data_IF_701711168391
#
_entry.id   IF_701711168391
#
_cell.length_a   1.000
_cell.length_b   1.000
_cell.length_c   1.000
_cell.angle_alpha   90.00
_cell.angle_beta   90.00
_cell.angle_gamma   90.00
#
_symmetry.space_group_name_H-M   'P 1'
#
loop_
_entity.id
_entity.type
_entity.pdbx_description
1 polymer ?
#
# COMPACT_ATOMS: atom_id res chain seq x y z
N UNK A 1 5.32 -35.04 -17.65
CA UNK A 1 6.51 -34.28 -17.60
C UNK A 1 5.82 -32.75 -17.22
N UNK A 2 7.00 -31.98 -16.60
CA UNK A 2 6.84 -30.85 -15.91
C UNK A 2 5.86 -29.82 -15.85
N UNK A 3 5.24 -29.15 -14.78
CA UNK A 3 6.42 -28.27 -14.46
C UNK A 3 6.44 -28.12 -12.78
N UNK A 4 6.85 -28.55 -11.42
CA UNK A 4 6.49 -28.13 -10.42
C UNK A 4 6.74 -26.54 -10.33
N UNK A 5 5.40 -26.24 -9.91
CA UNK A 5 5.09 -24.87 -9.29
C UNK A 5 5.83 -24.76 -8.02
N UNK A 6 7.29 -24.63 -7.86
CA UNK A 6 8.32 -24.65 -6.02
C UNK A 6 7.07 -23.20 -5.48
N UNK A 7 6.54 -23.82 -4.59
CA UNK A 7 7.14 -23.21 -3.14
C UNK A 7 6.96 -21.83 -3.26
N UNK A 8 5.86 -20.94 -3.59
CA UNK A 8 5.73 -19.43 -3.27
C UNK A 8 5.66 -19.75 -1.86
N UNK A 9 6.76 -19.00 -1.02
CA UNK A 9 6.88 -19.26 0.37
C UNK A 9 5.07 -18.48 0.91
N UNK A 10 4.93 -18.67 2.11
CA UNK A 10 3.53 -18.67 2.75
C UNK A 10 3.70 -17.19 3.54
N UNK A 11 3.17 -16.03 2.19
CA UNK A 11 3.40 -14.70 2.54
C UNK A 11 2.89 -13.83 1.54
N UNK A 12 1.99 -14.30 1.04
CA UNK A 12 0.47 -13.76 -0.50
C UNK A 12 -0.05 -14.68 -0.60
N UNK A 13 -1.31 -15.16 1.04
CA UNK A 13 -2.73 -15.13 1.21
C UNK A 13 -2.90 -13.73 1.85
N UNK A 14 -2.89 -12.89 0.66
CA UNK A 14 -3.88 -11.83 1.04
C UNK A 14 -5.00 -11.88 -0.15
N UNK A 15 -6.42 -12.04 0.03
CA UNK A 15 -7.44 -12.26 -0.30
C UNK A 15 -7.53 -11.14 -1.41
N UNK A 16 -7.59 -11.42 -2.45
CA UNK A 16 -8.11 -10.29 -3.72
C UNK A 16 -9.08 -9.47 -2.99
N UNK A 17 -8.55 -7.93 -2.01
CA UNK A 17 -9.41 -6.82 -1.93
C UNK A 17 -9.86 -6.67 -3.08
N UNK A 18 -11.49 -6.54 -3.20
CA UNK A 18 -12.39 -5.77 -4.62
C UNK A 18 -12.16 -4.44 -4.63
N UNK A 19 -10.73 -4.25 -5.66
CA UNK A 19 -10.97 -2.61 -5.91
C UNK A 19 -11.71 -1.88 -5.86
N UNK A 20 -11.80 -0.97 -5.13
CA UNK A 20 -12.75 0.01 -4.78
C UNK A 20 -12.80 0.54 -6.23
N UNK A 21 -14.43 0.88 -6.29
CA UNK A 21 -15.16 1.45 -7.31
C UNK A 21 -13.73 2.19 -8.55
N UNK A 22 -13.64 2.09 -9.75
CA UNK A 22 -12.76 2.66 -10.23
C UNK A 22 -12.54 4.11 -10.26
N UNK A 23 -13.82 5.11 -9.68
CA UNK A 23 -13.42 6.27 -9.62
C UNK A 23 -12.40 7.05 -9.14
N UNK A 24 -11.88 8.31 -9.82
CA UNK A 24 -10.60 8.55 -9.92
C UNK A 24 -10.77 9.84 -8.63
N UNK A 25 -10.29 9.75 -7.55
CA UNK A 25 -10.16 11.02 -6.49
C UNK A 25 -10.31 12.27 -6.87
N UNK A 26 -11.30 13.15 -6.87
CA UNK A 26 -11.01 14.56 -6.94
C UNK A 26 -9.71 15.22 -5.76
N UNK A 27 -9.70 16.20 -6.09
CA UNK A 27 -8.09 16.65 -5.18
C UNK A 27 -8.22 16.91 -3.87
N UNK A 28 -9.49 16.89 -3.54
CA UNK A 28 -10.32 17.34 -2.32
C UNK A 28 -10.36 15.83 -1.45
N UNK A 29 -10.79 15.21 -2.29
CA UNK A 29 -11.24 13.68 -1.49
C UNK A 29 -9.73 13.04 -1.45
N UNK A 30 -8.57 13.11 -2.45
CA UNK A 30 -7.16 13.23 -2.10
C UNK A 30 -6.75 13.65 -1.34
N UNK A 31 -6.84 15.17 -0.81
CA UNK A 31 -6.01 15.90 0.76
C UNK A 31 -6.64 15.11 1.52
N UNK A 32 -8.30 14.45 1.78
CA UNK A 32 -8.47 13.84 2.91
C UNK A 32 -7.75 12.80 3.02
N UNK A 33 -8.03 12.12 2.39
CA UNK A 33 -7.19 10.89 2.27
C UNK A 33 -5.59 10.98 3.07
N UNK A 34 -4.78 11.59 2.08
CA UNK A 34 -3.56 12.30 2.52
C UNK A 34 -3.68 12.42 3.83
N UNK A 35 -4.25 13.68 4.36
CA UNK A 35 -4.26 14.31 6.11
C UNK A 35 -4.39 12.85 7.04
N UNK A 36 -5.49 11.86 6.84
CA UNK A 36 -5.79 10.77 7.41
C UNK A 36 -4.83 9.70 7.49
N UNK A 37 -4.33 9.45 6.53
CA UNK A 37 -2.97 8.55 5.69
C UNK A 37 -1.89 8.59 7.34
N UNK A 38 -1.79 10.39 7.02
CA UNK A 38 -0.63 11.16 8.01
C UNK A 38 -0.86 11.06 9.58
N UNK A 39 -2.37 10.98 9.89
CA UNK A 39 -2.54 10.94 11.13
C UNK A 39 -2.55 9.79 11.96
N UNK A 40 -3.02 8.49 10.76
CA UNK A 40 -2.69 7.04 11.43
C UNK A 40 -1.34 7.08 11.48
N UNK A 41 -0.43 7.47 11.18
CA UNK A 41 1.39 7.31 11.26
C UNK A 41 1.35 5.97 10.09
N UNK A 42 0.81 6.00 9.03
CA UNK A 42 0.74 5.27 8.24
C UNK A 42 2.53 5.09 7.06
N UNK A 43 2.81 6.63 7.50
CA UNK A 43 4.51 7.04 7.15
C UNK A 43 4.92 6.52 8.43
N UNK A 44 4.56 6.15 9.46
CA UNK A 44 5.91 5.72 10.35
C UNK A 44 6.25 3.87 10.57
N UNK A 45 5.94 3.03 9.76
CA UNK A 45 6.60 2.43 9.09
C UNK A 45 7.29 2.74 7.74
N UNK A 46 8.45 1.52 7.89
CA UNK A 46 9.46 1.41 6.77
C UNK A 46 8.75 1.41 5.26
N UNK A 47 9.02 1.97 4.31
CA UNK A 47 8.62 1.71 2.97
C UNK A 47 8.36 0.48 2.52
N UNK A 48 7.12 -0.62 2.37
CA UNK A 48 7.05 -1.75 1.85
C UNK A 48 7.85 -2.35 0.97
N UNK A 49 8.45 -1.08 -0.04
CA UNK A 49 9.53 -1.36 -1.35
C UNK A 49 11.02 -1.36 -1.26
N UNK A 50 11.17 -0.56 -0.52
CA UNK A 50 12.84 -0.04 0.01
C UNK A 50 13.16 -0.70 1.15
N UNK A 51 12.37 -0.51 2.07
CA UNK A 51 12.42 -0.89 3.62
C UNK A 51 13.11 0.23 4.30
N UNK A 52 13.13 1.16 3.59
CA UNK A 52 13.83 2.63 4.35
C UNK A 52 12.44 3.19 5.00
N UNK A 53 12.83 4.49 5.91
CA UNK A 53 12.00 4.93 6.79
C UNK A 53 11.77 6.08 5.86
N UNK A 54 10.22 6.15 5.58
CA UNK A 54 9.70 7.19 5.51
C UNK A 54 10.33 8.69 5.68
N UNK A 55 10.94 9.77 4.74
CA UNK A 55 11.46 10.89 5.23
C UNK A 55 10.27 11.72 5.01
N UNK A 56 9.40 12.01 5.76
CA UNK A 56 8.16 13.45 5.51
C UNK A 56 9.38 14.41 5.38
N UNK A 57 8.87 15.23 4.11
CA UNK A 57 9.37 16.36 3.86
C UNK A 57 7.96 17.08 4.42
N UNK A 58 8.38 18.74 4.96
CA UNK A 58 7.44 19.68 4.99
C UNK A 58 7.39 20.54 4.16
N UNK A 59 5.98 20.23 3.48
CA UNK A 59 4.93 20.71 1.75
C UNK A 59 4.72 21.94 1.99
#
# INVERSE_FOLDING_TARGET
MEQRLGELGERQKLGLVAVPSSRRLTVNEWTEVKSRSLLNGDSSQPCVICTEEFRLQPQ
#
